data_IF_296107883612
#
_entry.id   IF_296107883612
#
_cell.length_a   1.000
_cell.length_b   1.000
_cell.length_c   1.000
_cell.angle_alpha   90.00
_cell.angle_beta   90.00
_cell.angle_gamma   90.00
#
_symmetry.space_group_name_H-M   'P 1'
#
loop_
_entity.id
_entity.type
_entity.pdbx_description
1 polymer ?
#
# COMPACT_ATOMS: atom_id res chain seq x y z
N UNK A 1 -1.85 12.00 6.33
CA UNK A 1 -2.64 13.16 6.10
C UNK A 1 -1.18 13.90 5.99
N UNK A 2 -0.94 14.72 5.49
CA UNK A 2 0.15 15.37 5.22
C UNK A 2 -0.22 16.95 6.41
N UNK A 3 0.76 17.21 7.33
CA UNK A 3 0.79 18.71 8.18
C UNK A 3 1.32 19.71 7.31
N UNK A 4 2.00 19.51 6.15
CA UNK A 4 2.35 20.78 5.67
C UNK A 4 1.11 21.15 4.32
N UNK A 5 0.45 20.00 3.91
CA UNK A 5 -0.13 20.28 2.94
C UNK A 5 -2.12 20.36 3.13
N UNK A 6 -2.35 19.88 4.40
CA UNK A 6 -3.47 19.75 5.05
C UNK A 6 -4.55 18.28 3.86
N UNK A 7 -3.69 17.55 2.91
CA UNK A 7 -4.21 16.59 2.43
C UNK A 7 -3.91 15.32 2.49
N UNK A 8 -4.53 14.45 2.00
CA UNK A 8 -4.64 13.05 2.84
C UNK A 8 -3.01 12.34 1.72
N UNK A 9 -2.38 11.68 2.23
CA UNK A 9 -0.87 10.89 1.34
C UNK A 9 -1.89 10.50 0.30
N UNK A 10 -0.71 9.85 -0.64
CA UNK A 10 -1.68 9.15 -1.94
C UNK A 10 -2.46 8.38 -1.19
N UNK A 11 -1.75 7.17 -0.90
CA UNK A 11 -2.36 5.72 -0.19
C UNK A 11 -3.45 6.33 1.23
N UNK A 12 -3.22 7.15 1.74
CA UNK A 12 -4.48 7.31 2.82
C UNK A 12 -5.48 7.82 1.92
N UNK A 13 -7.45 7.21 3.10
CA UNK A 13 -6.73 5.94 3.34
C UNK A 13 -6.90 4.54 3.08
N UNK A 14 -6.20 4.14 3.67
CA UNK A 14 -6.12 2.38 3.17
C UNK A 14 -6.67 1.45 3.88
N UNK A 15 -7.26 0.89 3.22
CA UNK A 15 -8.07 -0.51 3.67
C UNK A 15 -7.51 -1.42 4.26
N UNK A 16 -7.25 -1.98 5.48
CA UNK A 16 -6.80 -2.81 5.79
C UNK A 16 -8.31 -3.95 6.32
N UNK A 17 -7.55 -5.26 6.47
CA UNK A 17 -8.48 -6.33 6.65
C UNK A 17 -9.32 -6.77 7.85
N UNK A 18 -8.95 -6.01 8.52
CA UNK A 18 -9.49 -6.19 10.26
C UNK A 18 -9.46 -5.05 11.32
N UNK A 19 -9.75 -4.66 11.93
CA UNK A 19 -9.31 -3.52 13.34
C UNK A 19 -7.94 -3.54 13.21
N UNK A 20 -7.41 -2.55 14.30
CA UNK A 20 -5.97 -2.65 14.77
C UNK A 20 -7.17 -1.97 16.37
N UNK A 21 -6.63 -2.40 17.37
CA UNK A 21 -7.08 -2.79 18.45
C UNK A 21 -6.13 -2.92 19.75
N UNK A 22 -5.71 -2.05 20.51
CA UNK A 22 -4.43 -1.67 21.70
C UNK A 22 -3.28 -1.85 21.27
N UNK A 23 -2.96 -1.74 20.10
CA UNK A 23 -1.46 -0.95 19.91
C UNK A 23 -0.90 -0.02 19.18
N UNK A 24 -0.14 0.71 19.38
CA UNK A 24 0.39 1.78 18.46
C UNK A 24 0.99 1.44 17.22
N UNK A 25 1.66 2.17 16.74
CA UNK A 25 2.61 1.89 15.38
C UNK A 25 3.84 1.90 15.91
N UNK A 26 4.74 1.19 15.28
CA UNK A 26 5.97 1.43 15.05
C UNK A 26 6.34 2.02 13.54
N UNK A 27 7.34 3.36 13.38
CA UNK A 27 7.61 3.64 12.58
C UNK A 27 9.42 3.37 11.98
N UNK A 28 9.47 2.97 10.60
CA UNK A 28 10.95 2.88 10.30
C UNK A 28 10.96 2.61 9.03
N UNK A 29 11.76 2.76 8.38
CA UNK A 29 12.51 2.13 7.07
C UNK A 29 12.88 1.10 6.37
N UNK A 30 11.64 0.24 6.44
CA UNK A 30 12.33 -1.45 6.53
C UNK A 30 12.43 -1.76 4.59
N UNK A 31 11.81 -1.00 3.71
CA UNK A 31 11.77 -0.96 2.71
C UNK A 31 13.21 -0.79 2.15
N UNK A 32 14.29 0.02 2.67
CA UNK A 32 15.40 0.75 2.43
C UNK A 32 14.97 1.79 1.40
N UNK A 33 13.89 2.51 1.03
CA UNK A 33 13.51 3.91 -0.26
C UNK A 33 13.76 4.91 0.37
N UNK A 34 13.95 4.82 1.61
CA UNK A 34 14.10 6.37 2.57
C UNK A 34 13.25 6.83 2.84
N UNK A 35 12.04 6.09 2.62
CA UNK A 35 10.73 6.77 3.36
C UNK A 35 10.29 5.63 3.87
N UNK A 36 9.73 5.96 5.68
CA UNK A 36 9.59 4.95 6.39
C UNK A 36 7.98 4.58 6.32
N UNK A 37 7.86 2.71 6.60
CA UNK A 37 7.06 2.48 6.70
C UNK A 37 6.21 2.45 8.26
N UNK A 38 4.62 2.04 8.11
CA UNK A 38 3.90 2.44 9.22
C UNK A 38 3.90 1.25 9.76
N UNK A 39 4.14 0.58 10.89
CA UNK A 39 4.07 -0.77 11.07
C UNK A 39 2.84 -1.07 11.98
N UNK A 40 2.04 -1.81 11.53
CA UNK A 40 0.87 -1.99 12.39
C UNK A 40 0.23 -3.17 12.59
N UNK A 41 -0.26 -3.74 13.46
CA UNK A 41 -1.10 -5.21 13.39
C UNK A 41 -2.70 -5.19 13.70
N UNK A 42 -3.00 -6.32 13.10
CA UNK A 42 -4.39 -6.20 13.09
C UNK A 42 -5.43 -7.49 13.77
N UNK A 43 -6.63 -7.20 13.88
CA UNK A 43 -7.20 -8.51 14.25
C UNK A 43 -7.23 -9.99 12.94
N UNK A 44 -7.05 -9.56 12.11
CA UNK A 44 -6.78 -10.42 10.84
C UNK A 44 -5.70 -11.04 10.65
N UNK A 45 -4.73 -11.02 12.20
CA UNK A 45 -3.62 -11.60 12.22
C UNK A 45 -2.81 -11.13 11.93
N UNK A 46 -3.00 -10.18 10.95
CA UNK A 46 -1.21 -9.52 10.38
C UNK A 46 -0.76 -8.26 10.30
N UNK A 47 0.67 -8.49 10.53
CA UNK A 47 1.61 -7.11 10.90
C UNK A 47 1.73 -6.57 9.88
N UNK A 48 1.42 -5.95 9.35
CA UNK A 48 1.74 -4.30 8.30
C UNK A 48 2.72 -3.28 8.38
N UNK A 49 3.22 -3.20 7.33
CA UNK A 49 4.22 -2.19 7.45
C UNK A 49 4.17 -1.37 6.24
N UNK A 50 3.51 -0.39 6.41
CA UNK A 50 2.78 0.29 4.88
C UNK A 50 3.25 1.44 4.42
N UNK A 51 3.98 2.30 3.75
CA UNK A 51 4.36 3.27 3.45
C UNK A 51 3.24 4.33 3.16
N UNK A 52 3.66 5.80 2.60
CA UNK A 52 2.56 7.11 2.60
C UNK A 52 1.74 6.30 0.29
N UNK A 53 2.39 5.58 0.31
CA UNK A 53 2.32 5.02 -1.08
C UNK A 53 1.35 3.79 -1.52
N UNK A 54 1.07 3.49 -0.02
CA UNK A 54 0.71 1.98 0.43
C UNK A 54 1.51 0.68 -0.23
N UNK A 55 2.57 0.62 -0.13
CA UNK A 55 3.59 -0.30 -0.70
C UNK A 55 4.16 -0.78 0.29
N UNK A 56 4.42 -2.52 0.57
CA UNK A 56 4.89 -2.63 1.97
C UNK A 56 6.29 -3.13 1.23
N UNK A 57 7.20 -3.20 2.06
CA UNK A 57 8.54 -3.86 1.74
C UNK A 57 8.56 -5.29 1.68
N UNK A 58 9.99 -6.50 1.32
CA UNK A 58 9.60 -7.70 0.78
C UNK A 58 9.37 -8.29 1.79
N UNK A 59 8.37 -9.63 2.06
CA UNK A 59 7.97 -10.56 3.02
C UNK A 59 6.57 -9.92 4.04
N UNK A 60 6.28 -9.25 3.37
CA UNK A 60 5.28 -8.22 4.14
C UNK A 60 3.83 -8.47 3.51
N UNK A 61 3.05 -7.85 3.86
CA UNK A 61 2.82 -8.43 5.49
C UNK A 61 2.89 -10.12 5.96
N UNK A 62 3.25 -9.95 7.40
CA UNK A 62 3.45 -11.23 8.28
C UNK A 62 2.04 -11.59 9.19
N UNK A 63 1.92 -12.85 8.63
CA UNK A 63 0.75 -13.67 9.32
C UNK A 63 1.59 -14.54 10.68
N UNK A 64 0.23 -14.09 11.59
CA UNK A 64 0.77 -14.88 13.06
C UNK A 64 -0.17 -15.90 13.45
N UNK A 65 -1.38 -16.11 12.69
CA UNK A 65 -2.62 -16.70 13.34
C UNK A 65 -3.32 -16.10 14.52
N UNK A 66 -3.05 -15.23 14.75
CA UNK A 66 -3.42 -14.60 16.26
C UNK A 66 -3.69 -13.17 16.07
N UNK A 67 -4.76 -12.48 17.21
CA UNK A 67 -4.78 -11.03 17.11
C UNK A 67 -3.63 -9.97 17.84
N UNK A 68 -2.93 -9.38 17.07
CA UNK A 68 -1.94 -8.34 16.90
C UNK A 68 -2.57 -7.59 17.75
N UNK A 69 -2.15 -7.88 19.04
CA UNK A 69 -3.07 -6.43 20.29
C UNK A 69 -1.50 -5.49 20.91
N UNK A 70 -0.11 -6.17 20.56
CA UNK A 70 0.80 -5.40 20.74
C UNK A 70 1.01 -4.19 20.43
N UNK A 71 1.96 -3.13 20.59
CA UNK A 71 2.56 -2.08 19.59
C UNK A 71 3.78 -3.08 19.42
N UNK A 72 3.85 -3.23 17.86
CA UNK A 72 5.79 -3.69 17.22
C UNK A 72 6.08 -3.01 17.47
N UNK A 73 7.65 -3.42 17.90
CA UNK A 73 8.68 -2.96 18.42
C UNK A 73 10.15 -3.50 17.00
N UNK A 74 10.98 -2.95 16.80
CA UNK A 74 12.22 -2.52 15.89
C UNK A 74 12.96 -2.31 16.39
N UNK A 75 14.27 -2.89 15.79
CA UNK A 75 15.42 -2.92 16.30
C UNK A 75 16.39 -4.19 15.70
N UNK A 76 17.52 -3.64 15.59
CA UNK A 76 18.46 -4.85 15.58
C UNK A 76 18.62 -5.84 16.69
N UNK A 77 18.31 -7.22 16.58
CA UNK A 77 18.08 -7.66 18.37
C UNK A 77 19.46 -8.51 18.38
N UNK A 78 19.78 -9.14 17.14
CA UNK A 78 20.86 -10.05 17.55
C UNK A 78 22.90 -9.30 16.59
N UNK A 79 22.56 -8.60 16.23
CA UNK A 79 23.39 -7.26 16.47
C UNK A 79 24.09 -7.70 14.96
N UNK A 80 23.59 -7.91 14.12
CA UNK A 80 24.12 -8.45 12.85
C UNK A 80 23.73 -6.97 11.75
N UNK A 81 23.36 -6.17 12.27
CA UNK A 81 23.29 -4.81 11.15
C UNK A 81 22.24 -4.74 10.46
N UNK A 82 21.04 -5.82 10.75
CA UNK A 82 20.13 -5.39 10.18
C UNK A 82 18.90 -4.97 11.07
N UNK A 83 17.39 -5.09 10.67
CA UNK A 83 16.43 -4.56 11.69
C UNK A 83 15.77 -5.68 11.89
N UNK A 84 15.74 -6.38 12.80
CA UNK A 84 14.11 -7.33 12.83
C UNK A 84 12.30 -6.24 13.64
N UNK A 85 11.83 -7.21 13.21
CA UNK A 85 10.72 -6.62 13.78
C UNK A 85 9.85 -7.36 14.69
N UNK A 86 9.49 -6.98 15.69
CA UNK A 86 9.12 -8.28 17.01
C UNK A 86 7.48 -7.69 17.44
N UNK A 87 6.81 -8.78 17.54
CA UNK A 87 5.40 -8.82 18.45
C UNK A 87 5.07 -9.57 18.61
N UNK A 88 3.99 -9.07 20.03
CA UNK A 88 2.95 -10.13 20.93
C UNK A 88 1.82 -10.44 20.25
N UNK A 89 1.30 -11.31 20.41
CA UNK A 89 0.10 -11.93 20.40
C UNK A 89 -0.93 -11.67 21.30
N UNK A 90 -2.55 -11.65 21.18
CA UNK A 90 -3.02 -11.77 22.70
C UNK A 90 -3.60 -13.44 23.03
N UNK A 91 -3.34 -14.40 22.32
CA UNK A 91 -2.89 -15.89 22.75
C UNK A 91 -1.44 -15.71 22.92
N UNK A 92 -0.69 -14.80 23.43
CA UNK A 92 0.55 -15.18 24.41
C UNK A 92 1.87 -15.50 23.77
N UNK A 93 2.14 -15.69 22.33
CA UNK A 93 3.22 -15.64 21.38
C UNK A 93 3.79 -14.69 20.74
N UNK A 94 5.06 -14.59 21.20
CA UNK A 94 5.90 -13.58 20.51
C UNK A 94 6.87 -14.35 19.25
N UNK A 95 6.50 -13.12 18.23
CA UNK A 95 7.48 -13.24 16.68
C UNK A 95 8.36 -12.17 16.79
N UNK A 96 9.31 -12.63 16.41
CA UNK A 96 10.32 -12.05 15.77
C UNK A 96 10.87 -12.49 13.98
N UNK A 97 10.57 -11.49 13.55
CA UNK A 97 11.14 -11.58 11.58
C UNK A 97 12.45 -10.56 11.61
N UNK A 98 13.67 -11.47 10.92
CA UNK A 98 14.55 -10.50 10.03
C UNK A 98 14.16 -10.32 9.01
N UNK A 99 14.58 -8.74 9.15
CA UNK A 99 14.22 -7.55 7.31
C UNK A 99 15.55 -7.50 6.91
N UNK A 100 15.29 -7.52 5.53
CA UNK A 100 16.75 -6.94 4.97
C UNK A 100 17.08 -5.39 5.01
N UNK A 101 16.34 -4.94 6.06
CA UNK A 101 16.70 -3.19 6.58
C UNK A 101 18.06 -3.16 7.07
N UNK A 102 19.02 -2.03 6.91
CA UNK A 102 19.58 -2.43 7.62
C UNK A 102 19.26 -1.32 8.92
N UNK A 103 20.31 -1.75 10.12
CA UNK A 103 19.70 -0.85 11.10
C UNK A 103 20.32 0.54 11.16
N UNK A 104 20.89 1.11 10.04
CA UNK A 104 21.15 2.23 9.70
C UNK A 104 20.18 3.06 8.96
N UNK A 105 19.28 2.26 8.44
CA UNK A 105 18.24 2.93 8.00
C UNK A 105 17.13 3.92 8.95
N UNK A 106 16.25 5.17 8.55
CA UNK A 106 15.34 5.24 9.48
C UNK A 106 14.37 4.69 10.18
N UNK A 107 14.32 5.29 11.69
CA UNK A 107 14.22 4.75 12.32
C UNK A 107 13.10 5.66 13.26
N UNK A 108 11.90 6.29 12.86
CA UNK A 108 11.58 7.51 13.86
C UNK A 108 10.46 7.19 15.05
N UNK A 109 10.51 6.31 15.16
CA UNK A 109 9.55 5.99 16.57
C UNK A 109 9.48 4.08 16.63
N UNK A 110 10.66 3.86 17.35
CA UNK A 110 11.05 2.53 17.46
C UNK A 110 9.93 1.13 18.14
N UNK A 111 9.36 1.51 19.14
CA UNK A 111 8.24 0.88 19.98
C UNK A 111 7.22 1.29 20.69
N UNK A 112 6.60 0.95 21.38
CA UNK A 112 5.37 1.69 22.42
C UNK A 112 6.27 2.71 22.96
N UNK A 113 5.65 4.01 22.73
CA UNK A 113 6.06 5.56 23.38
C UNK A 113 7.59 6.05 23.22
N UNK A 114 7.56 5.83 21.64
CA UNK A 114 8.81 6.74 20.95
C UNK A 114 10.06 5.56 21.14
N UNK A 115 10.63 5.30 22.40
CA UNK A 115 11.85 4.74 22.62
C UNK A 115 12.04 3.54 23.46
N UNK A 116 12.88 2.89 24.18
CA UNK A 116 12.82 1.75 24.52
C UNK A 116 12.51 2.49 26.21
N UNK A 117 13.21 3.35 26.39
CA UNK A 117 12.31 3.83 28.01
C UNK A 117 10.90 4.61 28.19
N UNK A 118 10.15 4.53 26.98
CA UNK A 118 8.70 4.99 26.78
C UNK A 118 8.45 5.92 27.53
N UNK A 119 9.60 7.14 26.54
CA UNK A 119 9.19 8.18 26.97
C UNK A 119 8.14 9.24 26.45
N UNK A 120 7.67 8.73 25.08
CA UNK A 120 6.56 9.47 24.53
C UNK A 120 6.93 10.81 23.95
N UNK A 121 8.26 10.97 23.82
CA UNK A 121 8.81 12.33 23.39
C UNK A 121 9.50 12.12 22.25
N UNK A 122 8.97 12.54 20.85
CA UNK A 122 9.23 12.52 19.60
C UNK A 122 11.11 13.43 19.93
N UNK A 123 11.33 14.23 20.65
CA UNK A 123 12.61 14.67 20.24
C UNK A 123 13.40 14.08 21.49
N UNK A 124 13.53 13.15 22.12
CA UNK A 124 14.44 12.14 22.85
C UNK A 124 15.03 11.80 20.91
N UNK A 125 16.26 11.42 21.36
CA UNK A 125 17.49 10.75 20.65
C UNK A 125 17.43 9.12 20.24
N UNK A 126 16.87 8.34 19.60
CA UNK A 126 16.76 6.78 19.75
C UNK A 126 18.42 6.70 19.23
N UNK A 127 18.65 5.51 19.94
CA UNK A 127 19.71 4.60 20.44
C UNK A 127 20.27 3.77 18.99
N UNK A 128 19.31 4.13 18.29
CA UNK A 128 19.59 3.22 16.57
C UNK A 128 18.84 3.90 15.61
N UNK A 129 18.81 3.37 14.59
CA UNK A 129 18.50 4.06 12.91
C UNK A 129 19.49 5.03 12.34
N UNK A 130 19.64 5.75 11.18
CA UNK A 130 20.05 6.70 11.01
C UNK A 130 19.21 7.68 10.26
N UNK A 131 19.85 9.10 9.68
CA UNK A 131 19.12 9.82 9.58
C UNK A 131 18.37 9.99 8.44
N UNK A 132 16.96 10.56 8.27
CA UNK A 132 16.49 10.80 6.67
C UNK A 132 17.49 11.00 5.47
N UNK A 133 16.76 9.74 4.59
CA UNK A 133 17.59 9.70 3.30
C UNK A 133 16.94 10.36 2.49
N UNK A 134 15.39 10.34 2.07
CA UNK A 134 14.25 10.54 1.05
C UNK A 134 14.93 12.15 0.86
N UNK A 135 15.40 12.16 -0.39
CA UNK A 135 15.37 13.42 -1.03
C UNK A 135 14.38 14.26 -1.77
N UNK A 136 13.09 13.91 -1.95
CA UNK A 136 12.09 14.34 -2.64
C UNK A 136 10.64 14.18 -1.53
N UNK A 137 10.05 15.16 -2.09
CA UNK A 137 8.65 14.84 -0.67
C UNK A 137 7.86 13.81 -1.68
N UNK A 138 7.00 13.60 -1.13
CA UNK A 138 6.14 12.17 -1.49
C UNK A 138 5.00 12.82 -2.07
N UNK A 139 5.20 12.34 -3.51
CA UNK A 139 3.81 12.58 -4.07
C UNK A 139 3.25 11.66 -4.89
N UNK A 140 2.17 12.03 -5.73
CA UNK A 140 1.01 10.74 -6.15
C UNK A 140 2.00 10.10 -7.40
N UNK A 141 2.49 11.03 -8.08
CA UNK A 141 3.43 10.77 -9.14
C UNK A 141 4.42 9.73 -8.37
N UNK A 142 5.49 9.75 -7.40
CA UNK A 142 6.29 9.37 -6.91
C UNK A 142 5.64 7.82 -6.61
N UNK A 143 4.32 7.97 -5.73
CA UNK A 143 3.54 6.16 -5.73
C UNK A 143 3.06 5.69 -6.77
N UNK A 144 2.94 6.22 -8.09
CA UNK A 144 2.73 6.02 -9.05
C UNK A 144 3.71 5.32 -9.77
N UNK A 145 5.13 5.02 -9.86
CA UNK A 145 6.01 5.31 -10.67
C UNK A 145 6.37 3.18 -10.20
N UNK A 146 6.41 2.78 -11.40
CA UNK A 146 6.77 1.05 -10.94
C UNK A 146 8.35 1.33 -10.92
N UNK A 147 8.33 0.56 -9.50
CA UNK A 147 9.88 0.61 -9.03
C UNK A 147 10.74 -0.60 -9.94
N UNK A 148 11.95 0.49 -10.80
CA UNK A 148 12.67 -0.35 -11.50
C UNK A 148 13.04 -1.83 -11.10
N UNK A 149 12.34 -2.84 -11.28
CA UNK A 149 12.98 -4.64 -11.09
C UNK A 149 12.16 -4.93 -10.35
N UNK A 150 10.37 -4.38 -9.97
CA UNK A 150 9.83 -5.04 -9.31
C UNK A 150 8.83 -5.98 -10.56
N UNK A 151 9.06 -7.61 -10.40
CA UNK A 151 8.16 -8.24 -11.41
C UNK A 151 6.63 -8.25 -11.17
N UNK A 152 6.31 -7.62 -11.95
CA UNK A 152 4.35 -7.02 -12.12
C UNK A 152 4.13 -8.72 -12.80
N UNK A 153 4.23 -9.24 -11.27
CA UNK A 153 2.76 -10.39 -11.51
C UNK A 153 1.44 -10.52 -11.33
N UNK A 154 0.53 -9.58 -11.36
CA UNK A 154 -0.78 -8.63 -11.49
C UNK A 154 -1.22 -9.07 -10.58
N UNK A 155 -0.68 -8.79 -9.20
CA UNK A 155 -1.28 -8.67 -7.71
C UNK A 155 -1.71 -7.69 -8.14
N UNK A 156 -3.25 -7.87 -7.66
CA UNK A 156 -4.09 -6.55 -7.59
C UNK A 156 -3.63 -5.66 -6.20
N UNK A 157 -3.12 -4.31 -6.47
CA UNK A 157 -2.98 -3.48 -5.43
C UNK A 157 -4.68 -2.92 -5.34
N UNK A 158 -4.99 -2.97 -4.01
CA UNK A 158 -6.05 -2.37 -3.52
C UNK A 158 -5.64 -1.07 -3.09
N UNK A 159 -5.98 -0.28 -4.24
CA UNK A 159 -5.68 1.24 -3.90
C UNK A 159 -6.79 1.39 -3.13
N UNK A 160 -6.83 2.46 -2.27
CA UNK A 160 -7.53 3.10 -1.63
C UNK A 160 -8.40 3.81 -2.11
N UNK A 161 -9.70 3.55 -2.05
CA UNK A 161 -10.67 4.40 -2.70
C UNK A 161 -11.50 3.45 -3.36
N UNK A 162 -12.88 3.73 -4.03
CA UNK A 162 -13.98 2.79 -4.20
C UNK A 162 -13.99 3.17 -5.99
N UNK A 163 -12.41 2.46 -6.51
CA UNK A 163 -12.58 2.40 -7.69
C UNK A 163 -11.73 1.16 -8.45
N UNK A 164 -12.71 0.28 -8.33
CA UNK A 164 -12.19 -1.34 -9.49
C UNK A 164 -12.11 -0.88 -10.61
N UNK A 165 -10.90 -0.73 -11.35
CA UNK A 165 -10.48 -0.59 -12.98
C UNK A 165 -10.49 -2.03 -13.16
N UNK A 166 -11.23 -2.38 -14.06
CA UNK A 166 -10.40 -4.33 -14.99
C UNK A 166 -9.34 -3.54 -15.59
N UNK A 167 -8.35 -4.07 -15.94
CA UNK A 167 -7.32 -3.98 -16.63
C UNK A 167 -8.15 -4.05 -18.26
N UNK A 168 -7.96 -3.34 -18.67
CA UNK A 168 -8.13 -3.01 -19.81
C UNK A 168 -9.21 -1.53 -20.91
N UNK A 169 -9.64 -0.94 -19.48
CA UNK A 169 -10.52 0.47 -19.94
C UNK A 169 -9.42 1.87 -19.54
N UNK A 170 -8.99 1.79 -20.99
CA UNK A 170 -8.26 2.77 -21.42
C UNK A 170 -9.33 3.66 -21.75
N UNK A 171 -9.90 4.47 -21.27
CA UNK A 171 -10.51 6.14 -21.84
C UNK A 171 -10.32 6.34 -22.76
N UNK A 172 -11.14 6.51 -24.01
CA UNK A 172 -10.77 7.24 -25.46
C UNK A 172 -12.06 7.25 -26.16
N UNK A 173 -13.10 8.42 -25.22
CA UNK A 173 -13.97 8.97 -26.22
C UNK A 173 -13.29 10.00 -27.51
N UNK A 174 -13.04 9.96 -28.02
CA UNK A 174 -12.32 10.11 -29.44
C UNK A 174 -11.84 9.76 -30.81
N UNK A 175 -12.72 10.79 -32.08
CA UNK A 175 -12.77 10.70 -32.89
C UNK A 175 -12.55 8.93 -34.14
N UNK A 176 -13.69 8.13 -34.51
CA UNK A 176 -13.31 7.20 -35.40
C UNK A 176 -13.22 8.77 -37.02
N UNK A 177 -11.71 7.89 -37.84
CA UNK A 177 -12.38 8.29 -39.31
C UNK A 177 -12.45 7.37 -39.81
N UNK A 178 -13.53 6.42 -40.14
CA UNK A 178 -13.89 6.12 -41.30
C UNK A 178 -15.27 5.86 -41.64
N UNK A 179 -15.66 7.17 -41.87
CA UNK A 179 -17.34 6.44 -43.39
C UNK A 179 -16.80 6.10 -44.11
N UNK A 180 -17.49 4.99 -44.60
CA UNK A 180 -17.41 4.63 -46.48
C UNK A 180 -18.55 5.29 -46.87
N UNK A 181 -18.37 6.30 -47.99
CA UNK A 181 -19.52 6.96 -48.12
C UNK A 181 -19.97 5.57 -49.17
N UNK A 182 -21.87 5.97 -49.50
CA UNK A 182 -22.66 4.93 -50.44
C UNK A 182 -24.00 5.59 -50.30
N UNK A 183 -24.06 6.87 -51.11
CA UNK A 183 -25.47 7.33 -51.63
C UNK A 183 -25.35 6.03 -53.14
N UNK A 184 -26.90 6.07 -53.07
CA UNK A 184 -28.21 6.59 -53.93
C UNK A 184 -29.30 5.97 -54.15
N UNK A 185 -30.14 6.88 -54.22
CA UNK A 185 -31.78 6.87 -54.51
C UNK A 185 -32.71 6.05 -54.75
N UNK A 186 -33.79 7.04 -55.03
CA UNK A 186 -35.16 5.97 -54.05
C UNK A 186 -36.09 5.68 -55.01
N UNK A 187 -37.42 4.88 -54.84
CA UNK A 187 -38.56 4.84 -55.24
C UNK A 187 -39.29 3.72 -55.96
N UNK A 188 -39.99 3.06 -55.85
CA UNK A 188 -40.94 1.93 -56.82
C UNK A 188 -42.21 1.52 -55.55
N UNK A 189 -43.04 2.12 -55.54
CA UNK A 189 -44.70 1.19 -55.21
C UNK A 189 -45.21 0.58 -56.18
N UNK A 190 -45.53 -0.60 -55.74
CA UNK A 190 -47.03 -1.47 -55.83
C UNK A 190 -47.12 -2.94 -55.80
N UNK A 191 -48.26 -2.93 -55.15
CA UNK A 191 -49.09 -4.35 -55.56
C UNK A 191 -49.18 -5.70 -55.72
N UNK A 192 -49.16 -6.27 -54.72
CA UNK A 192 -50.24 -7.45 -54.03
C UNK A 192 -50.63 -7.97 -55.32
N UNK A 193 -50.46 -9.67 -54.45
CA UNK A 193 -51.49 -10.85 -54.84
C UNK A 193 -51.50 -11.81 -54.05
N UNK A 194 -51.82 -12.36 -52.86
CA UNK A 194 -52.68 -13.62 -52.66
C UNK A 194 -52.00 -14.66 -52.81
N UNK A 195 -52.32 -15.53 -51.73
CA UNK A 195 -52.63 -16.52 -51.07
C UNK A 195 -51.66 -17.83 -51.37
N UNK A 196 -51.26 -18.94 -51.01
CA UNK A 196 -52.40 -20.06 -49.80
C UNK A 196 -51.28 -20.65 -48.57
N UNK A 197 -51.64 -20.68 -47.70
CA UNK A 197 -51.74 -22.27 -47.04
C UNK A 197 -51.23 -22.82 -47.05
N UNK A 198 -51.19 -23.13 -45.48
CA UNK A 198 -51.14 -24.40 -44.64
C UNK A 198 -50.61 -25.56 -45.22
#
# INVERSE_FOLDING_TARGET
WSGATGKMMPAAPMVIEDFTFFNSSAIADLSGDGYPEAIIGTGGYYLHAIDACGREPEGFPKFTGHWIISTPAVGDLDGDGTLEVAVGTRSGWIYAWHTQAKSTNLVEWESFHHDNHNTGDYNVALEQGGPPTATEVITEALCMAVEPGGNDDGGVYATGGCICGLPGDAGSRGSSPWAPAGAFVALGLALAARRRRS
#
